data_IF_500011251111
#
_entry.id   IF_500011251111
#
_cell.length_a   1.000
_cell.length_b   1.000
_cell.length_c   1.000
_cell.angle_alpha   90.00
_cell.angle_beta   90.00
_cell.angle_gamma   90.00
#
_symmetry.space_group_name_H-M   'P 1'
#
loop_
_entity.id
_entity.type
_entity.pdbx_description
1 polymer ?
#
# COMPACT_ATOMS: atom_id res chain seq x y z
N UNK A 1 48.24 -7.70 -10.82
CA UNK A 1 47.33 -6.90 -11.52
C UNK A 1 46.18 -7.69 -11.91
N UNK A 2 44.94 -7.63 -11.42
CA UNK A 2 44.42 -6.32 -11.15
C UNK A 2 42.71 -7.37 -10.39
N UNK A 3 42.78 -8.12 -9.70
CA UNK A 3 41.65 -8.97 -9.03
C UNK A 3 41.14 -8.59 -7.54
N UNK A 4 42.06 -8.09 -6.71
CA UNK A 4 41.68 -7.51 -5.10
C UNK A 4 41.02 -6.28 -5.40
N UNK A 5 40.97 -5.40 -6.62
CA UNK A 5 40.21 -4.11 -6.67
C UNK A 5 38.66 -4.03 -6.65
N UNK A 6 37.84 -5.64 -6.40
CA UNK A 6 36.61 -5.59 -7.20
C UNK A 6 35.47 -5.52 -5.59
N UNK A 7 36.32 -5.25 -4.81
CA UNK A 7 35.87 -5.95 -3.55
C UNK A 7 35.62 -5.36 -2.09
N UNK A 8 36.23 -4.13 -2.37
CA UNK A 8 36.67 -2.93 -2.10
C UNK A 8 35.54 -1.82 -1.70
N UNK A 9 34.99 -1.29 -3.01
CA UNK A 9 33.54 -0.77 -3.60
C UNK A 9 32.30 -0.77 -2.80
N UNK A 10 31.72 -2.04 -2.86
CA UNK A 10 30.37 -2.74 -1.78
C UNK A 10 30.55 -1.89 -0.23
N UNK A 11 31.73 -2.18 0.09
CA UNK A 11 31.86 -1.71 0.88
C UNK A 11 31.52 -0.30 1.42
N UNK A 12 32.27 0.80 0.84
CA UNK A 12 32.40 2.56 0.68
C UNK A 12 30.64 2.60 0.32
N UNK A 13 30.44 1.77 -0.91
CA UNK A 13 28.93 1.98 -1.15
C UNK A 13 27.97 1.90 -0.37
N UNK A 14 28.23 1.07 0.26
CA UNK A 14 27.18 0.25 1.84
C UNK A 14 27.28 1.08 2.91
N UNK A 15 28.57 1.87 3.23
CA UNK A 15 29.29 3.15 4.28
C UNK A 15 28.32 3.85 3.80
N UNK A 16 28.09 4.76 2.74
CA UNK A 16 27.85 6.06 2.42
C UNK A 16 26.21 6.23 2.12
N UNK A 17 25.39 4.77 1.83
CA UNK A 17 24.31 4.39 2.09
C UNK A 17 23.78 4.21 3.85
N UNK A 18 24.33 3.95 4.61
CA UNK A 18 24.40 3.76 5.88
C UNK A 18 24.71 5.42 6.49
N UNK A 19 25.48 5.74 6.30
CA UNK A 19 26.08 7.00 6.76
C UNK A 19 24.81 7.99 6.53
N UNK A 20 23.49 8.55 5.95
CA UNK A 20 22.97 9.22 6.38
C UNK A 20 21.22 9.30 6.45
N UNK A 21 20.93 8.08 5.13
CA UNK A 21 19.42 8.16 4.76
C UNK A 21 19.08 6.90 4.74
N UNK A 22 19.57 5.83 5.42
CA UNK A 22 18.90 4.61 5.33
C UNK A 22 19.09 3.92 7.28
N UNK A 23 19.65 4.27 7.67
CA UNK A 23 19.73 3.92 8.95
C UNK A 23 18.73 4.56 10.06
N UNK A 24 18.12 3.35 10.50
CA UNK A 24 16.65 3.50 11.67
C UNK A 24 17.52 4.26 12.64
N UNK A 25 17.11 5.34 12.83
CA UNK A 25 17.71 5.93 14.27
C UNK A 25 17.19 5.45 15.52
N UNK A 26 17.92 4.39 16.24
CA UNK A 26 17.74 3.58 17.41
C UNK A 26 17.11 4.74 18.53
N UNK A 27 16.89 5.53 18.39
CA UNK A 27 15.96 6.15 19.68
C UNK A 27 15.10 7.65 18.87
N UNK A 28 14.91 7.29 17.49
CA UNK A 28 13.97 7.89 16.85
C UNK A 28 11.98 8.07 17.75
N UNK A 29 11.79 9.30 17.44
CA UNK A 29 10.40 9.54 17.73
C UNK A 29 9.38 8.73 16.98
N UNK A 30 8.21 8.90 17.09
CA UNK A 30 7.37 7.94 16.30
C UNK A 30 6.99 9.06 14.70
N UNK A 31 6.97 10.02 15.29
CA UNK A 31 7.28 10.91 13.63
C UNK A 31 8.15 11.20 12.76
N UNK A 32 9.45 11.12 13.69
CA UNK A 32 10.94 10.76 12.84
C UNK A 32 10.91 9.37 11.93
N UNK A 33 10.55 8.42 12.72
CA UNK A 33 10.19 7.32 12.19
C UNK A 33 9.35 6.82 10.62
N UNK A 34 7.93 7.75 10.91
CA UNK A 34 7.11 7.97 9.76
C UNK A 34 8.04 8.22 8.98
N UNK A 35 8.76 9.75 8.51
CA UNK A 35 9.64 10.44 7.80
C UNK A 35 10.50 10.09 7.61
N UNK A 36 11.42 8.79 8.41
CA UNK A 36 12.17 8.08 7.74
C UNK A 36 11.90 7.19 6.41
N UNK A 37 10.36 6.32 7.27
CA UNK A 37 9.68 5.43 5.78
C UNK A 37 9.48 6.10 4.74
N UNK A 38 8.79 7.59 4.68
CA UNK A 38 8.65 8.04 3.73
C UNK A 38 9.68 8.44 2.55
N UNK A 39 10.87 8.46 3.25
CA UNK A 39 12.26 9.52 2.91
C UNK A 39 13.00 8.14 2.65
N UNK A 40 12.45 7.26 2.85
CA UNK A 40 13.56 5.95 1.91
C UNK A 40 12.93 6.20 0.82
N UNK A 41 11.93 6.42 0.50
CA UNK A 41 12.15 5.92 -0.90
C UNK A 41 12.58 7.18 -2.49
N UNK A 42 12.85 8.60 -1.64
CA UNK A 42 13.69 9.54 -1.57
C UNK A 42 15.15 8.84 -1.76
N UNK A 43 15.35 8.09 -0.69
CA UNK A 43 17.13 7.67 -0.17
C UNK A 43 17.12 6.67 -1.91
N UNK A 44 16.44 5.75 -2.02
CA UNK A 44 16.14 4.88 -3.17
C UNK A 44 16.31 5.68 -4.46
N UNK A 45 15.50 6.67 -4.75
CA UNK A 45 15.61 7.31 -5.97
C UNK A 45 17.00 8.01 -6.21
N UNK A 46 17.72 8.88 -4.67
CA UNK A 46 18.99 9.30 -4.80
C UNK A 46 20.31 8.31 -4.98
N UNK A 47 19.88 7.10 -4.61
CA UNK A 47 20.47 5.63 -5.34
C UNK A 47 20.58 5.60 -6.71
N UNK A 48 19.27 5.89 -7.28
CA UNK A 48 19.18 5.51 -8.67
C UNK A 48 19.41 6.89 -9.52
N UNK A 49 20.03 8.16 -9.24
CA UNK A 49 20.29 9.08 -9.92
C UNK A 49 22.05 9.38 -10.45
N UNK A 50 22.71 8.52 -8.86
CA UNK A 50 23.42 8.34 -8.77
C UNK A 50 24.54 7.50 -9.62
N UNK A 51 23.69 6.15 -10.06
CA UNK A 51 24.15 5.16 -11.43
C UNK A 51 24.25 5.93 -12.89
N UNK A 52 24.89 6.14 -13.43
CA UNK A 52 24.60 7.16 -14.67
C UNK A 52 23.41 5.94 -15.54
N UNK A 53 23.71 4.34 -15.39
CA UNK A 53 23.12 3.57 -16.42
C UNK A 53 21.80 3.42 -15.82
N UNK A 54 21.74 3.22 -14.57
CA UNK A 54 20.53 3.48 -13.96
C UNK A 54 19.32 4.37 -14.23
N UNK A 55 20.16 5.40 -14.14
CA UNK A 55 19.18 6.99 -14.29
C UNK A 55 18.70 6.57 -15.54
N UNK A 56 19.57 6.11 -16.63
CA UNK A 56 19.44 6.79 -18.30
C UNK A 56 18.47 5.29 -19.06
N UNK A 57 18.39 4.26 -17.61
CA UNK A 57 17.56 2.98 -18.22
C UNK A 57 16.39 2.99 -17.50
N UNK A 58 16.23 3.73 -16.47
CA UNK A 58 14.66 4.51 -15.91
C UNK A 58 14.02 5.22 -16.46
N UNK A 59 14.87 6.57 -16.76
CA UNK A 59 14.08 7.58 -17.84
C UNK A 59 13.63 7.33 -19.41
N UNK A 60 14.27 5.91 -19.46
CA UNK A 60 14.03 5.69 -21.14
C UNK A 60 12.98 4.75 -20.73
N UNK A 61 12.69 3.99 -20.36
CA UNK A 61 11.25 3.18 -19.73
C UNK A 61 10.26 4.22 -18.92
N UNK A 62 9.99 5.22 -17.95
CA UNK A 62 9.82 5.96 -17.58
C UNK A 62 9.02 6.78 -18.84
N UNK A 63 9.75 7.27 -19.88
CA UNK A 63 9.66 8.10 -20.58
C UNK A 63 8.69 7.33 -21.87
N UNK A 64 8.96 6.17 -22.19
CA UNK A 64 8.25 5.03 -23.18
C UNK A 64 6.60 5.16 -22.68
N UNK A 65 6.84 4.60 -21.17
CA UNK A 65 5.41 4.12 -20.27
C UNK A 65 4.21 5.79 -20.37
N UNK A 66 5.40 6.76 -20.24
CA UNK A 66 4.55 7.82 -20.42
C UNK A 66 4.09 8.86 -21.16
N UNK A 67 4.60 8.35 -21.99
CA UNK A 67 4.09 8.51 -23.62
C UNK A 67 2.65 8.18 -24.14
N UNK A 68 2.92 6.64 -23.69
CA UNK A 68 1.57 6.01 -23.58
C UNK A 68 0.28 6.27 -23.02
N UNK A 69 0.68 6.51 -22.07
CA UNK A 69 -0.67 7.09 -21.02
C UNK A 69 -0.59 8.61 -21.56
N UNK A 70 -0.03 8.97 -21.59
CA UNK A 70 -0.36 10.54 -22.61
C UNK A 70 -1.08 10.37 -23.74
N UNK A 71 -0.60 9.48 -24.83
CA UNK A 71 -1.39 9.23 -25.93
C UNK A 71 -2.71 8.61 -25.28
N UNK A 72 -3.29 8.03 -24.41
CA UNK A 72 -4.23 7.56 -24.26
C UNK A 72 -5.06 8.50 -23.74
N UNK A 73 -5.10 9.62 -23.11
CA UNK A 73 -5.49 10.54 -22.21
C UNK A 73 -5.90 11.52 -23.17
N UNK A 74 -4.85 11.64 -24.52
CA UNK A 74 -5.26 12.75 -25.38
C UNK A 74 -6.35 11.96 -26.21
N UNK A 75 -5.96 10.52 -26.75
CA UNK A 75 -7.35 9.58 -27.63
C UNK A 75 -8.49 9.88 -26.95
N UNK A 76 -8.73 9.99 -25.52
CA UNK A 76 -9.69 9.94 -24.99
C UNK A 76 -10.24 10.87 -25.01
N UNK A 77 -9.52 12.03 -25.08
CA UNK A 77 -10.04 13.57 -24.74
C UNK A 77 -10.70 13.75 -25.84
N UNK A 78 -10.02 13.26 -27.33
CA UNK A 78 -10.27 13.46 -28.79
C UNK A 78 -11.26 12.22 -29.07
N UNK A 79 -11.65 12.10 -28.65
CA UNK A 79 -12.93 10.66 -28.92
C UNK A 79 -14.51 11.33 -28.03
N UNK A 80 -13.62 12.02 -26.85
CA UNK A 80 -15.31 12.10 -26.04
C UNK A 80 -15.50 13.61 -26.66
N UNK A 81 -14.47 14.11 -27.40
CA UNK A 81 -15.64 15.17 -28.39
C UNK A 81 -15.73 16.92 -27.82
N UNK A 82 -16.41 17.03 -27.08
CA UNK A 82 -17.70 17.89 -26.79
C UNK A 82 -16.73 18.97 -25.35
N UNK A 83 -15.46 18.42 -24.97
CA UNK A 83 -15.36 19.50 -24.10
C UNK A 83 -15.40 21.03 -23.99
N UNK A 84 -16.10 21.61 -24.88
CA UNK A 84 -16.95 22.98 -24.79
C UNK A 84 -18.33 22.76 -24.16
N UNK A 85 -19.12 21.44 -24.44
CA UNK A 85 -20.19 20.87 -23.87
C UNK A 85 -20.06 20.87 -22.07
N UNK A 86 -19.13 20.92 -21.62
CA UNK A 86 -18.77 20.68 -20.05
C UNK A 86 -18.49 21.05 -18.79
N UNK A 87 -18.99 22.63 -19.63
CA UNK A 87 -18.86 24.00 -18.85
C UNK A 87 -20.13 24.23 -17.62
N UNK A 88 -21.05 23.24 -17.81
CA UNK A 88 -22.16 23.79 -16.80
C UNK A 88 -23.07 22.95 -15.69
N UNK A 89 -22.52 21.56 -15.43
CA UNK A 89 -22.85 20.71 -14.76
C UNK A 89 -21.81 19.99 -14.10
N UNK A 90 -21.71 20.47 -12.51
CA UNK A 90 -20.58 19.26 -12.13
C UNK A 90 -21.03 17.81 -12.11
N UNK A 91 -22.17 17.53 -12.35
CA UNK A 91 -22.49 15.63 -12.93
C UNK A 91 -21.79 15.57 -14.05
N UNK A 92 -21.67 16.29 -14.95
CA UNK A 92 -20.97 16.17 -16.00
C UNK A 92 -19.53 16.01 -15.79
N UNK A 93 -19.16 17.32 -15.08
CA UNK A 93 -17.02 17.24 -15.06
C UNK A 93 -17.02 16.09 -14.27
N UNK A 94 -17.49 15.89 -12.89
CA UNK A 94 -17.34 14.48 -12.12
C UNK A 94 -17.40 13.36 -13.13
N UNK A 95 -18.24 13.10 -13.99
CA UNK A 95 -18.16 11.92 -14.67
C UNK A 95 -17.46 11.98 -15.75
N UNK A 96 -16.84 12.71 -16.37
CA UNK A 96 -15.60 13.17 -17.45
C UNK A 96 -14.35 12.78 -16.84
N UNK A 97 -14.61 13.40 -15.71
CA UNK A 97 -12.89 13.08 -14.35
C UNK A 97 -12.77 11.63 -14.41
N UNK A 98 -13.93 10.93 -13.48
CA UNK A 98 -14.00 9.75 -13.51
C UNK A 98 -13.78 8.75 -14.41
N UNK A 99 -14.45 9.21 -15.67
CA UNK A 99 -14.23 8.30 -16.91
C UNK A 99 -12.39 8.20 -17.75
N UNK A 100 -12.21 9.32 -17.76
CA UNK A 100 -10.84 9.50 -17.86
C UNK A 100 -10.00 9.05 -17.02
N UNK A 101 -9.99 9.62 -15.64
CA UNK A 101 -9.36 8.57 -14.42
C UNK A 101 -9.50 7.04 -14.49
N UNK A 102 -10.54 6.49 -15.33
CA UNK A 102 -10.37 5.13 -15.15
C UNK A 102 -9.38 4.94 -16.49
N UNK A 103 -9.60 5.34 -17.37
CA UNK A 103 -9.35 4.94 -18.63
C UNK A 103 -7.42 4.87 -18.49
N UNK A 104 -7.19 6.05 -17.91
CA UNK A 104 -5.96 6.65 -17.65
C UNK A 104 -5.26 4.83 -16.99
N UNK A 105 -6.51 4.68 -15.80
CA UNK A 105 -5.55 3.70 -14.73
C UNK A 105 -5.75 2.20 -15.19
N UNK A 106 -6.68 1.93 -16.14
CA UNK A 106 -6.56 0.92 -17.05
C UNK A 106 -5.33 0.78 -17.98
N UNK A 107 -5.07 1.71 -18.48
CA UNK A 107 -3.85 1.84 -19.66
C UNK A 107 -2.67 1.94 -19.10
N UNK A 108 -2.60 2.63 -18.11
CA UNK A 108 -1.43 2.54 -16.64
C UNK A 108 -1.07 1.16 -16.28
N UNK A 109 -2.14 0.14 -16.07
CA UNK A 109 -1.88 -1.45 -16.01
C UNK A 109 -1.60 -2.43 -16.56
N UNK A 110 -2.19 -1.96 -18.55
CA UNK A 110 -1.93 -2.93 -19.52
C UNK A 110 -0.37 -2.35 -19.55
N UNK A 111 0.23 -0.75 -19.53
CA UNK A 111 1.35 -0.62 -19.53
C UNK A 111 2.53 -1.45 -18.67
N UNK A 112 1.97 -1.55 -17.61
CA UNK A 112 2.59 -2.13 -16.32
C UNK A 112 2.86 -3.62 -16.31
N UNK A 113 1.71 -4.19 -17.38
CA UNK A 113 1.89 -5.58 -17.40
C UNK A 113 2.76 -6.07 -18.34
N UNK A 114 2.57 -4.74 -19.39
CA UNK A 114 3.91 -5.21 -20.91
C UNK A 114 5.22 -5.42 -20.58
N UNK A 115 5.71 -4.22 -19.67
CA UNK A 115 6.65 -3.83 -19.34
C UNK A 115 7.01 -4.53 -18.13
N UNK A 116 6.50 -5.34 -17.39
CA UNK A 116 6.60 -5.54 -16.06
C UNK A 116 8.42 -5.82 -15.69
N UNK A 117 8.58 -6.86 -16.70
CA UNK A 117 10.18 -7.52 -16.72
C UNK A 117 11.40 -6.16 -16.07
N UNK A 118 10.89 -5.36 -17.38
CA UNK A 118 12.00 -3.99 -16.99
C UNK A 118 12.06 -3.39 -15.52
N UNK A 119 10.87 -3.02 -15.03
CA UNK A 119 10.72 -2.81 -13.84
C UNK A 119 11.23 -3.83 -12.71
N UNK A 120 11.40 -4.89 -12.82
CA UNK A 120 11.97 -6.11 -12.26
C UNK A 120 13.14 -6.05 -11.88
N UNK A 121 13.81 -5.79 -13.06
CA UNK A 121 14.80 -5.22 -13.58
C UNK A 121 15.90 -4.17 -12.69
N UNK A 122 15.01 -3.39 -12.80
CA UNK A 122 15.67 -1.70 -11.93
C UNK A 122 15.22 -2.10 -10.74
N UNK A 123 14.32 -2.96 -9.86
CA UNK A 123 13.93 -3.17 -8.86
C UNK A 123 15.10 -4.00 -8.09
N UNK A 124 15.84 -4.84 -8.75
CA UNK A 124 17.06 -6.16 -8.87
C UNK A 124 18.05 -4.92 -8.74
N UNK A 125 18.10 -4.34 -9.66
CA UNK A 125 19.84 -3.43 -9.51
C UNK A 125 20.10 -2.69 -8.62
N UNK A 126 18.78 -1.89 -8.40
CA UNK A 126 18.93 -0.84 -7.74
C UNK A 126 18.22 -1.37 -6.21
N UNK A 127 17.89 -2.63 -5.71
CA UNK A 127 18.01 -3.02 -4.85
C UNK A 127 19.64 -3.65 -4.26
N UNK A 128 20.61 -4.26 -5.18
CA UNK A 128 22.20 -4.49 -5.06
C UNK A 128 22.69 -3.18 -5.13
N UNK A 129 22.21 -1.80 -6.04
CA UNK A 129 22.95 -0.59 -5.69
C UNK A 129 22.88 -0.36 -4.17
N UNK A 130 21.85 -0.57 -3.52
CA UNK A 130 20.76 0.28 -2.11
C UNK A 130 21.88 -0.55 -1.17
N UNK A 131 22.21 -1.86 -1.27
CA UNK A 131 23.00 -2.88 -0.53
C UNK A 131 22.08 -4.17 -0.21
N UNK A 132 20.60 -4.27 -0.55
CA UNK A 132 19.68 -5.10 -0.12
C UNK A 132 20.01 -5.93 -1.54
N UNK A 133 19.61 -7.30 -0.35
CA UNK A 133 18.76 -8.57 -1.12
C UNK A 133 17.72 -8.10 -2.42
N UNK A 134 18.13 -8.47 -3.52
CA UNK A 134 16.69 -8.27 -4.51
C UNK A 134 15.57 -9.41 -4.38
N UNK A 135 14.90 -8.94 -4.51
CA UNK A 135 13.27 -9.91 -4.63
C UNK A 135 13.74 -10.99 -5.53
N UNK A 136 13.82 -10.69 -6.95
CA UNK A 136 13.57 -11.45 -7.93
C UNK A 136 14.70 -11.83 -9.04
N UNK A 137 15.83 -12.20 -9.22
CA UNK A 137 17.09 -12.42 -10.50
C UNK A 137 16.57 -12.39 -12.09
N UNK A 138 16.46 -11.29 -12.04
CA UNK A 138 16.06 -10.88 -13.42
C UNK A 138 17.06 -10.15 -14.66
N UNK A 139 17.50 -11.10 -14.83
CA UNK A 139 18.92 -10.80 -15.78
C UNK A 139 18.66 -9.80 -17.56
N UNK A 140 18.33 -10.56 -18.07
CA UNK A 140 17.05 -10.13 -19.71
C UNK A 140 15.99 -9.75 -19.45
N UNK A 141 15.25 -8.68 -19.32
CA UNK A 141 14.13 -8.05 -19.05
C UNK A 141 13.41 -8.25 -21.05
N UNK A 142 12.52 -8.73 -21.05
CA UNK A 142 12.13 -8.84 -22.19
C UNK A 142 10.09 -8.18 -22.25
N UNK A 143 9.52 -7.53 -23.33
CA UNK A 143 8.80 -7.00 -23.62
C UNK A 143 7.80 -8.44 -23.82
N UNK A 144 6.67 -8.71 -22.84
CA UNK A 144 6.42 -9.86 -22.79
C UNK A 144 4.64 -9.44 -22.26
N UNK A 145 3.76 -9.61 -22.93
CA UNK A 145 2.64 -10.01 -21.71
C UNK A 145 2.26 -11.18 -21.36
N UNK A 146 2.40 -11.02 -19.81
CA UNK A 146 2.03 -12.14 -18.81
C UNK A 146 0.90 -12.33 -18.73
N UNK A 147 -0.29 -12.97 -19.01
CA UNK A 147 -1.97 -12.96 -18.42
C UNK A 147 -1.62 -13.71 -17.04
N UNK A 148 -1.10 -14.60 -16.88
CA UNK A 148 -0.79 -15.52 -15.64
C UNK A 148 -0.68 -14.41 -14.66
N UNK A 149 0.27 -13.31 -14.50
CA UNK A 149 0.12 -12.47 -13.71
C UNK A 149 -0.31 -11.64 -13.03
N UNK A 150 -1.06 -11.42 -14.36
CA UNK A 150 -2.52 -10.13 -14.85
C UNK A 150 -3.60 -10.96 -13.84
N UNK A 151 -3.68 -11.82 -14.10
CA UNK A 151 -4.67 -12.85 -13.20
C UNK A 151 -4.27 -12.89 -12.01
N UNK A 152 -3.20 -13.40 -11.38
CA UNK A 152 -3.13 -12.87 -10.05
C UNK A 152 -2.90 -11.63 -9.30
N UNK A 153 -2.42 -10.87 -10.18
CA UNK A 153 -2.30 -9.73 -9.86
C UNK A 153 -3.74 -9.15 -9.44
N UNK A 154 -5.08 -9.50 -10.38
CA UNK A 154 -6.18 -9.25 -10.23
C UNK A 154 -6.82 -9.95 -9.11
N UNK A 155 -6.32 -11.63 -8.91
CA UNK A 155 -6.64 -12.11 -7.69
C UNK A 155 -6.24 -11.80 -6.32
N UNK A 156 -4.80 -11.18 -6.23
CA UNK A 156 -4.21 -10.42 -5.51
C UNK A 156 -5.28 -9.15 -4.63
N UNK A 157 -5.73 -8.27 -5.65
CA UNK A 157 -6.64 -7.23 -5.47
C UNK A 157 -7.84 -7.56 -4.80
N UNK A 158 -8.74 -8.78 -5.54
CA UNK A 158 -9.82 -9.11 -5.13
C UNK A 158 -9.61 -10.07 -3.56
N UNK A 159 -8.83 -10.34 -3.33
CA UNK A 159 -8.15 -10.83 -2.08
C UNK A 159 -7.80 -9.46 -1.05
N UNK A 160 -7.12 -8.70 -1.25
CA UNK A 160 -7.42 -7.72 -0.89
C UNK A 160 -8.64 -6.72 -0.75
N UNK A 161 -9.11 -6.52 -0.97
CA UNK A 161 -10.35 -5.82 -1.21
C UNK A 161 -11.43 -6.71 -0.24
N UNK A 162 -11.18 -8.18 -0.60
CA UNK A 162 -11.67 -8.84 0.48
C UNK A 162 -11.23 -9.36 2.09
N UNK A 163 -10.23 -9.00 1.96
CA UNK A 163 -9.89 -8.61 3.49
C UNK A 163 -10.15 -7.23 3.65
N UNK A 164 -9.85 -6.22 3.38
CA UNK A 164 -10.50 -4.78 3.87
C UNK A 164 -12.12 -5.17 4.33
N UNK A 165 -12.86 -5.42 3.37
CA UNK A 165 -14.23 -5.69 3.57
C UNK A 165 -14.30 -6.42 4.88
N UNK A 166 -14.18 -7.77 5.16
CA UNK A 166 -13.50 -8.74 5.72
C UNK A 166 -13.77 -8.30 7.77
N UNK A 167 -12.32 -7.15 7.38
CA UNK A 167 -11.30 -6.46 8.83
C UNK A 167 -12.65 -5.15 8.98
N UNK A 168 -13.47 -4.67 7.71
CA UNK A 168 -13.87 -3.35 8.42
C UNK A 168 -15.65 -3.88 8.57
N UNK A 169 -15.78 -5.08 8.82
CA UNK A 169 -17.27 -5.74 9.04
C UNK A 169 -17.38 -5.06 10.29
N UNK A 170 -16.86 -4.95 11.35
CA UNK A 170 -17.25 -4.86 12.66
C UNK A 170 -17.22 -3.39 12.75
N UNK A 171 -16.71 -2.48 12.20
CA UNK A 171 -17.07 -1.03 12.09
C UNK A 171 -18.26 -0.96 11.19
N UNK A 172 -18.44 -1.35 10.07
CA UNK A 172 -19.67 -1.25 9.30
C UNK A 172 -20.73 -2.04 10.33
N UNK A 173 -20.86 -3.06 10.86
CA UNK A 173 -21.75 -3.61 11.70
C UNK A 173 -22.30 -2.30 13.01
N UNK A 174 -21.06 -1.57 13.55
CA UNK A 174 -21.38 -0.65 14.65
C UNK A 174 -21.75 0.32 14.28
N UNK A 175 -21.70 0.72 12.79
CA UNK A 175 -22.24 1.90 12.06
C UNK A 175 -23.68 1.88 12.32
N UNK A 176 -23.78 1.04 11.36
CA UNK A 176 -25.15 0.19 11.14
C UNK A 176 -26.35 0.41 12.28
N UNK A 177 -25.94 -0.07 13.50
CA UNK A 177 -26.41 -0.35 14.86
C UNK A 177 -26.74 1.19 15.18
N UNK A 178 -25.39 1.93 15.22
CA UNK A 178 -25.29 3.43 15.35
C UNK A 178 -26.06 4.70 14.62
N UNK A 179 -26.43 4.14 13.36
CA UNK A 179 -27.53 4.85 12.40
C UNK A 179 -28.47 4.68 12.47
N UNK A 180 -28.46 3.62 12.20
CA UNK A 180 -30.15 2.39 12.02
C UNK A 180 -31.12 2.65 12.99
N UNK A 181 -30.51 2.07 14.57
CA UNK A 181 -31.11 2.12 15.50
C UNK A 181 -31.67 3.36 15.88
N UNK A 182 -31.05 4.42 16.50
CA UNK A 182 -31.59 5.45 17.23
C UNK A 182 -32.72 5.89 15.79
N UNK A 183 -32.29 6.37 14.49
CA UNK A 183 -32.80 6.86 13.68
C UNK A 183 -34.11 6.27 13.89
N UNK A 184 -34.59 5.21 14.01
CA UNK A 184 -36.10 4.68 14.47
C UNK A 184 -36.89 4.65 15.48
N UNK A 185 -35.95 4.95 16.44
CA UNK A 185 -36.67 5.73 17.70
C UNK A 185 -36.81 7.05 17.80
N UNK A 186 -36.27 7.82 17.38
CA UNK A 186 -36.22 8.98 17.01
C UNK A 186 -37.57 9.70 15.89
N UNK A 187 -37.97 8.84 15.06
CA UNK A 187 -38.75 8.91 14.01
C UNK A 187 -40.28 8.52 14.82
N UNK A 188 -40.33 8.26 15.87
CA UNK A 188 -41.36 8.00 16.40
C UNK A 188 -41.96 8.97 18.02
N UNK A 189 -41.07 9.41 18.33
CA UNK A 189 -40.77 10.30 19.67
C UNK A 189 -41.08 12.14 19.23
N UNK A 190 -41.51 12.91 19.29
CA UNK A 190 -42.21 14.19 19.03
C UNK A 190 -41.52 15.17 19.73
N UNK A 191 -40.96 14.81 20.67
CA UNK A 191 -40.16 16.11 21.25
C UNK A 191 -38.93 16.71 20.93
N UNK A 192 -38.86 17.85 20.66
CA UNK A 192 -37.24 18.58 20.33
C UNK A 192 -36.48 18.52 20.94
N UNK A 193 -36.22 18.42 22.25
CA UNK A 193 -35.12 18.55 22.93
C UNK A 193 -34.58 17.05 22.85
N UNK A 194 -35.24 16.11 23.23
CA UNK A 194 -35.09 14.75 22.91
C UNK A 194 -34.56 14.43 21.73
N UNK A 195 -35.05 14.72 20.19
CA UNK A 195 -34.66 14.81 19.53
C UNK A 195 -33.47 15.80 18.72
N UNK A 196 -32.66 16.62 19.81
CA UNK A 196 -31.75 17.63 19.30
C UNK A 196 -30.44 16.23 19.98
N UNK A 197 -30.60 16.29 21.51
CA UNK A 197 -29.91 14.96 22.32
C UNK A 197 -29.58 14.07 21.21
N UNK A 198 -30.52 13.32 20.45
CA UNK A 198 -30.09 12.24 20.28
C UNK A 198 -29.63 12.30 18.79
N UNK A 199 -29.63 13.68 18.01
CA UNK A 199 -28.85 13.37 17.04
C UNK A 199 -27.48 13.86 17.15
N UNK A 200 -27.39 14.77 18.09
CA UNK A 200 -26.22 14.99 18.95
C UNK A 200 -25.08 13.95 19.26
N UNK A 201 -25.65 13.00 19.77
CA UNK A 201 -25.21 11.70 20.36
C UNK A 201 -24.99 10.77 19.27
N UNK A 202 -26.03 10.82 18.08
CA UNK A 202 -26.04 9.89 17.64
C UNK A 202 -24.67 10.48 16.49
N UNK A 203 -24.29 11.73 16.44
CA UNK A 203 -23.36 12.11 15.61
C UNK A 203 -21.84 11.59 16.18
N UNK A 204 -21.68 12.15 17.06
CA UNK A 204 -20.51 11.65 18.39
C UNK A 204 -19.97 9.98 18.29
N UNK A 205 -21.21 9.20 18.19
CA UNK A 205 -21.36 7.90 18.24
C UNK A 205 -20.80 7.04 16.68
N UNK A 206 -21.16 8.16 15.72
CA UNK A 206 -20.79 7.84 14.43
C UNK A 206 -19.47 8.11 13.87
N UNK A 207 -18.66 8.97 14.81
CA UNK A 207 -17.37 9.63 14.70
C UNK A 207 -16.30 7.89 14.74
N UNK A 208 -16.90 6.90 15.94
CA UNK A 208 -16.31 5.92 16.18
C UNK A 208 -16.06 4.74 15.24
N UNK A 209 -17.02 4.10 14.40
CA UNK A 209 -17.21 3.56 13.11
C UNK A 209 -16.11 4.24 12.34
N UNK A 210 -15.83 6.01 12.10
CA UNK A 210 -15.45 5.72 11.27
C UNK A 210 -14.11 6.25 11.39
N UNK A 211 -13.51 6.41 12.47
CA UNK A 211 -12.08 6.29 13.04
C UNK A 211 -11.93 4.67 13.44
N UNK A 212 -12.48 3.83 13.16
CA UNK A 212 -11.98 2.10 13.05
C UNK A 212 -11.87 2.44 12.19
N UNK A 213 -12.65 2.67 10.72
CA UNK A 213 -12.46 2.09 9.18
C UNK A 213 -11.76 3.15 8.76
N UNK A 214 -10.76 4.16 9.26
CA UNK A 214 -9.70 4.93 8.87
C UNK A 214 -8.28 4.51 9.55
N UNK A 215 -8.49 3.74 10.69
CA UNK A 215 -7.16 3.00 11.69
C UNK A 215 -6.85 1.47 11.19
N UNK A 216 -8.26 0.60 10.56
CA UNK A 216 -8.14 -0.26 9.64
C UNK A 216 -7.95 0.04 8.49
N UNK A 217 -7.74 0.66 7.31
CA UNK A 217 -7.66 1.38 5.87
C UNK A 217 -6.24 1.49 6.26
N UNK A 218 -5.86 2.43 6.63
CA UNK A 218 -4.53 2.96 7.28
C UNK A 218 -3.70 1.60 7.04
N UNK A 219 -3.90 0.73 8.14
CA UNK A 219 -3.17 -0.47 8.61
C UNK A 219 -3.16 -1.78 7.79
N UNK A 220 -4.09 -1.93 6.64
CA UNK A 220 -4.19 -2.56 5.80
C UNK A 220 -3.29 -1.76 4.39
N UNK A 221 -3.37 -0.50 4.28
CA UNK A 221 -2.59 0.04 3.47
C UNK A 221 -1.10 -0.07 3.69
N UNK A 222 -0.64 0.35 4.61
CA UNK A 222 0.67 -0.24 5.47
C UNK A 222 1.49 -1.39 5.04
N UNK A 223 0.36 -2.64 5.52
CA UNK A 223 0.99 -3.76 4.81
C UNK A 223 0.99 -4.08 3.66
N UNK A 224 -0.31 -3.53 2.79
CA UNK A 224 0.20 -3.75 1.27
C UNK A 224 1.14 -2.92 0.49
N UNK A 225 1.47 -1.80 1.25
CA UNK A 225 3.16 -0.98 0.93
C UNK A 225 3.98 -1.71 1.27
N UNK A 226 4.00 -2.50 2.12
CA UNK A 226 5.19 -3.42 2.59
C UNK A 226 4.97 -4.43 1.91
N UNK A 227 3.90 -5.40 1.59
CA UNK A 227 3.80 -6.82 1.12
C UNK A 227 4.30 -6.24 -0.77
N UNK A 228 4.43 -4.64 -0.95
CA UNK A 228 5.19 -4.96 -2.63
C UNK A 228 6.61 -5.70 -2.80
N UNK A 229 7.25 -6.05 -1.45
CA UNK A 229 8.45 -6.84 -1.73
C UNK A 229 8.03 -7.99 -1.51
N UNK A 230 9.01 -9.02 -2.23
CA UNK A 230 8.76 -10.40 -2.44
C UNK A 230 9.08 -10.89 -0.95
N UNK A 231 10.14 -10.13 -0.34
CA UNK A 231 10.84 -10.74 0.91
C UNK A 231 9.38 -10.72 2.01
N UNK A 232 8.27 -9.93 1.98
CA UNK A 232 7.36 -9.85 3.19
C UNK A 232 6.92 -10.99 3.31
N UNK A 233 7.11 -11.73 1.86
CA UNK A 233 6.44 -13.05 1.97
C UNK A 233 7.19 -14.57 2.63
N UNK A 234 8.44 -14.28 2.23
CA UNK A 234 9.30 -15.23 2.70
C UNK A 234 9.39 -15.99 4.16
N UNK A 235 9.09 -15.46 5.54
CA UNK A 235 9.30 -15.45 6.71
C UNK A 235 7.74 -16.76 6.67
N UNK A 236 8.25 -17.45 7.27
CA UNK A 236 7.81 -19.12 7.74
C UNK A 236 6.59 -18.52 8.47
N UNK A 237 7.05 -17.92 9.88
CA UNK A 237 6.12 -17.77 10.53
C UNK A 237 5.79 -16.58 11.45
N UNK A 238 5.22 -16.36 10.97
CA UNK A 238 4.11 -15.09 11.26
C UNK A 238 2.83 -15.31 11.97
N UNK A 239 2.56 -14.49 13.91
CA UNK A 239 1.48 -14.58 13.97
C UNK A 239 1.01 -14.29 13.60
N UNK A 240 -0.19 -14.26 14.10
CA UNK A 240 -1.89 -13.79 13.40
C UNK A 240 -1.93 -12.46 14.06
N UNK A 241 -2.74 -11.67 12.76
CA UNK A 241 -2.90 -10.50 13.06
C UNK A 241 -3.26 -9.80 14.58
N UNK A 242 -2.62 -8.86 15.24
CA UNK A 242 -2.87 -8.11 16.54
C UNK A 242 -4.44 -7.81 16.88
N UNK A 243 -4.92 -7.66 16.22
CA UNK A 243 -6.34 -7.08 16.11
C UNK A 243 -7.01 -8.41 16.48
N UNK A 244 -6.70 -9.41 15.69
CA UNK A 244 -7.25 -10.58 15.79
C UNK A 244 -7.12 -11.52 17.27
N UNK A 245 -6.08 -11.70 17.61
CA UNK A 245 -5.24 -12.02 18.44
C UNK A 245 -6.34 -11.05 19.99
N UNK A 246 -6.22 -10.00 19.96
CA UNK A 246 -6.87 -9.02 21.19
C UNK A 246 -8.46 -9.72 21.08
N UNK A 247 -9.10 -9.60 19.76
CA UNK A 247 -10.51 -10.24 19.72
C UNK A 247 -10.66 -11.75 20.54
N UNK A 248 -9.99 -12.22 19.86
CA UNK A 248 -9.97 -13.74 20.66
C UNK A 248 -9.50 -13.88 22.02
N UNK A 249 -8.63 -13.06 22.34
CA UNK A 249 -8.68 -13.12 23.78
C UNK A 249 -9.27 -12.63 24.71
N UNK A 250 -9.92 -11.42 24.36
CA UNK A 250 -11.28 -10.65 24.27
C UNK A 250 -12.75 -12.03 24.52
N UNK A 251 -12.68 -12.80 23.88
CA UNK A 251 -13.87 -13.63 23.08
C UNK A 251 -13.90 -14.99 24.05
N UNK A 252 -12.60 -15.78 24.37
CA UNK A 252 -11.96 -16.45 25.89
C UNK A 252 -12.87 -16.05 27.33
N UNK A 253 -12.98 -14.75 27.40
CA UNK A 253 -13.09 -14.15 28.64
C UNK A 253 -14.49 -14.09 28.35
N UNK A 254 -15.52 -13.85 27.37
CA UNK A 254 -16.41 -13.98 27.70
C UNK A 254 -17.56 -14.17 26.27
N UNK A 255 -17.80 -15.67 26.48
CA UNK A 255 -18.32 -16.53 24.91
C UNK A 255 -19.43 -16.24 24.67
N UNK A 256 -20.23 -16.11 25.74
CA UNK A 256 -21.95 -16.05 24.98
C UNK A 256 -21.71 -14.14 24.70
N UNK A 257 -21.12 -13.46 24.66
CA UNK A 257 -21.25 -12.14 24.25
C UNK A 257 -20.59 -12.03 22.78
N UNK A 258 -19.61 -13.03 23.09
CA UNK A 258 -18.65 -12.93 21.43
C UNK A 258 -19.03 -13.79 20.45
N UNK A 259 -20.10 -15.12 20.30
CA UNK A 259 -20.43 -15.59 19.52
C UNK A 259 -20.17 -15.55 17.89
N UNK A 260 -20.91 -14.34 17.71
CA UNK A 260 -20.84 -13.94 16.30
C UNK A 260 -19.52 -13.41 15.94
N UNK A 261 -18.88 -12.82 16.91
CA UNK A 261 -17.07 -12.51 16.76
C UNK A 261 -16.30 -13.26 16.41
N UNK A 262 -16.60 -14.38 17.11
CA UNK A 262 -15.70 -15.89 17.24
C UNK A 262 -15.94 -16.22 15.66
N UNK A 263 -16.72 -16.45 14.78
CA UNK A 263 -17.53 -17.15 13.98
C UNK A 263 -16.85 -15.74 12.24
N UNK A 264 -16.88 -14.40 13.40
CA UNK A 264 -15.86 -13.25 12.15
C UNK A 264 -14.26 -13.84 12.20
N UNK A 265 -14.05 -13.47 13.32
CA UNK A 265 -12.36 -14.04 13.56
C UNK A 265 -12.38 -15.00 12.55
N UNK A 266 -12.59 -16.18 12.82
CA UNK A 266 -12.23 -17.50 12.32
C UNK A 266 -12.27 -17.58 11.22
N UNK A 267 -13.93 -16.97 10.39
CA UNK A 267 -13.44 -16.80 8.67
C UNK A 267 -12.63 -15.09 8.44
N UNK A 268 -12.21 -14.35 8.91
CA UNK A 268 -11.33 -13.99 8.76
C UNK A 268 -9.91 -14.15 9.05
N UNK A 269 -9.38 -15.03 9.57
CA UNK A 269 -8.12 -15.75 9.99
C UNK A 269 -7.99 -16.09 8.76
N UNK A 270 -9.08 -17.38 8.71
CA UNK A 270 -8.74 -18.06 7.60
C UNK A 270 -8.28 -17.12 5.98
N UNK A 271 -9.00 -16.58 5.41
CA UNK A 271 -9.62 -15.47 4.91
C UNK A 271 -7.53 -14.68 4.34
N UNK A 272 -7.08 -14.37 5.50
CA UNK A 272 -5.73 -13.30 5.88
C UNK A 272 -5.19 -14.47 6.08
N UNK A 273 -5.32 -16.13 5.97
CA UNK A 273 -3.64 -16.55 6.15
C UNK A 273 -2.83 -16.19 5.35
N UNK A 274 -3.01 -16.08 4.23
CA UNK A 274 -1.70 -14.95 3.47
C UNK A 274 -0.93 -13.82 3.96
N UNK A 275 -1.97 -13.46 3.91
CA UNK A 275 -1.44 -11.25 4.43
C UNK A 275 -0.53 -11.43 6.15
N UNK A 276 -0.94 -13.02 6.78
CA UNK A 276 -0.23 -12.78 8.47
C UNK A 276 1.39 -12.39 8.02
N UNK A 277 1.84 -12.63 6.93
CA UNK A 277 3.22 -12.47 6.99
C UNK A 277 3.68 -10.90 6.48
N UNK A 278 3.05 -10.14 5.70
CA UNK A 278 3.28 -8.83 5.64
C UNK A 278 3.21 -7.84 6.75
N UNK A 279 1.59 -8.41 7.56
CA UNK A 279 1.42 -7.75 8.96
C UNK A 279 1.97 -7.93 9.87
N UNK A 280 2.73 -9.31 9.98
CA UNK A 280 3.80 -9.27 11.47
C UNK A 280 5.37 -8.44 10.86
N UNK A 281 5.18 -7.80 9.45
CA UNK A 281 6.22 -6.65 9.57
C UNK A 281 5.88 -5.66 10.01
N UNK A 282 4.92 -4.86 9.05
CA UNK A 282 3.89 -4.23 10.11
C UNK A 282 3.77 -3.62 11.25
N UNK A 283 3.37 -4.86 12.19
CA UNK A 283 3.72 -5.02 13.97
C UNK A 283 4.98 -4.62 14.13
N UNK A 284 6.36 -4.87 13.69
CA UNK A 284 7.57 -4.72 13.83
C UNK A 284 7.81 -3.74 13.55
N UNK A 285 7.28 -2.83 12.53
CA UNK A 285 7.76 -1.45 12.42
C UNK A 285 6.64 -0.64 12.05
N UNK A 286 6.21 -0.31 12.44
CA UNK A 286 4.67 0.47 12.12
C UNK A 286 4.31 2.07 11.57
N UNK A 287 5.39 2.38 12.35
CA UNK A 287 5.58 3.88 11.85
C UNK A 287 6.48 4.07 10.54
N UNK A 288 7.41 3.00 10.16
CA UNK A 288 8.62 3.23 8.85
C UNK A 288 6.96 2.67 7.89
N UNK A 289 6.62 1.92 8.16
CA UNK A 289 5.42 1.53 7.36
C UNK A 289 4.07 2.07 7.08
N UNK A 290 3.93 3.57 8.29
CA UNK A 290 2.62 4.10 7.72
C UNK A 290 3.29 5.52 6.54
N UNK A 291 5.16 5.57 6.63
CA UNK A 291 5.63 6.64 6.29
C UNK A 291 5.17 6.28 4.81
N UNK A 292 6.17 4.74 4.51
CA UNK A 292 5.69 4.07 2.89
C UNK A 292 4.16 3.78 2.59
N UNK A 293 3.48 4.15 3.48
CA UNK A 293 2.12 3.97 3.44
C UNK A 293 1.56 5.13 2.54
N UNK A 294 1.81 6.42 3.32
CA UNK A 294 1.77 7.68 2.46
C UNK A 294 2.46 8.16 1.45
N UNK A 295 3.59 7.49 0.94
CA UNK A 295 4.18 7.27 -0.12
C UNK A 295 3.41 6.62 -1.35
N UNK A 296 2.77 5.38 -0.85
CA UNK A 296 2.04 4.67 -1.76
C UNK A 296 0.91 5.03 -2.02
N UNK A 297 0.16 6.02 -1.06
CA UNK A 297 -1.24 6.78 -1.74
C UNK A 297 -0.74 7.62 -3.17
N UNK A 298 0.29 8.13 -3.01
CA UNK A 298 0.65 9.14 -4.49
C UNK A 298 0.33 7.89 -5.89
N UNK A 299 0.97 6.55 -5.88
CA UNK A 299 0.87 5.85 -6.86
C UNK A 299 -0.84 5.92 -6.97
N UNK A 300 -1.81 6.25 -6.60
CA UNK A 300 -3.01 6.08 -6.88
C UNK A 300 -3.72 7.38 -8.08
N UNK A 301 -2.40 8.36 -8.01
CA UNK A 301 -2.49 9.46 -9.03
C UNK A 301 -2.00 8.55 -10.25
N UNK A 302 -2.28 8.56 -11.31
CA UNK A 302 -2.44 8.23 -12.81
C UNK A 302 -1.03 8.57 -13.26
N UNK A 303 0.32 8.09 -13.43
CA UNK A 303 1.40 8.32 -13.73
C UNK A 303 2.36 8.41 -12.84
N UNK A 304 2.42 9.07 -11.71
CA UNK A 304 2.87 8.71 -10.79
C UNK A 304 3.33 7.19 -9.92
N UNK A 305 2.59 6.61 -10.32
CA UNK A 305 2.41 5.01 -10.50
C UNK A 305 3.48 4.04 -10.84
N UNK A 306 4.05 4.44 -11.97
CA UNK A 306 4.93 4.32 -13.52
C UNK A 306 6.21 4.71 -12.66
N UNK A 307 6.33 5.74 -12.12
CA UNK A 307 7.66 6.37 -11.47
C UNK A 307 8.00 6.26 -10.09
N UNK A 308 6.74 5.45 -9.49
CA UNK A 308 7.07 4.93 -7.66
C UNK A 308 7.23 3.59 -7.41
N UNK A 309 6.96 2.97 -8.63
CA UNK A 309 7.08 1.29 -9.18
C UNK A 309 8.13 1.04 -8.44
N UNK A 310 9.22 1.15 -9.31
CA UNK A 310 10.51 -0.02 -9.21
C UNK A 310 11.37 0.79 -7.85
N UNK A 311 10.89 1.64 -6.82
CA UNK A 311 11.70 2.23 -6.11
C UNK A 311 10.49 1.73 -4.70
N UNK A 312 9.45 1.39 -4.79
CA UNK A 312 8.61 1.16 -3.07
C UNK A 312 9.12 -0.12 -2.78
N UNK A 313 9.61 -1.48 -3.97
CA UNK A 313 9.56 -2.52 -3.02
C UNK A 313 11.49 -2.70 -2.57
N UNK A 314 11.87 -2.20 -3.10
CA UNK A 314 13.01 -1.55 -2.71
C UNK A 314 13.19 -0.92 -0.89
N UNK A 315 12.42 0.01 -1.21
CA UNK A 315 12.08 0.67 0.07
C UNK A 315 11.41 -0.50 0.91
N UNK A 316 10.27 -0.86 0.62
CA UNK A 316 9.97 -1.88 1.59
C UNK A 316 10.71 -3.07 1.82
N UNK A 317 11.88 -3.68 1.10
CA UNK A 317 12.75 -4.20 1.37
C UNK A 317 14.02 -3.58 2.74
N UNK A 318 14.44 -2.32 2.52
CA UNK A 318 15.09 -1.99 3.29
C UNK A 318 13.95 -2.04 4.78
N UNK A 319 12.89 -1.33 4.96
CA UNK A 319 12.15 -1.80 5.94
C UNK A 319 12.25 -3.18 6.93
N UNK A 320 11.71 -3.64 5.79
CA UNK A 320 12.10 -5.23 6.27
C UNK A 320 12.86 -5.84 7.09
N UNK A 321 14.37 -5.78 6.56
CA UNK A 321 15.70 -6.29 6.54
C UNK A 321 15.97 -5.16 7.88
N UNK A 322 15.76 -3.93 7.97
CA UNK A 322 15.82 -2.79 9.43
C UNK A 322 15.16 -3.66 10.53
N UNK A 323 13.89 -4.03 10.48
CA UNK A 323 13.21 -4.57 10.92
C UNK A 323 13.41 -6.45 11.32
N UNK A 324 14.21 -6.57 11.05
CA UNK A 324 14.55 -8.33 11.66
C UNK A 324 15.46 -8.48 13.18
N UNK A 325 14.86 -9.29 13.32
CA UNK A 325 14.85 -9.42 14.73
C UNK A 325 17.08 -10.00 14.77
N UNK A 326 17.81 -9.61 15.71
CA UNK A 326 18.84 -10.09 15.73
C UNK A 326 18.90 -11.55 15.97
N UNK A 327 20.09 -12.40 14.85
CA UNK A 327 20.13 -13.44 15.05
C UNK A 327 20.18 -14.12 17.03
N UNK A 328 19.61 -14.86 17.18
CA UNK A 328 20.18 -15.68 18.54
C UNK A 328 21.01 -15.70 18.58
N UNK A 329 22.35 -15.24 19.34
CA UNK A 329 23.48 -16.36 19.51
C UNK A 329 23.27 -17.71 20.21
#
# INVERSE_FOLDING_TARGET
MSERAAVDVPARALAVLRAGALTLPERAGRLARVAWGAALVVGVTRALWRDPWLRRRYLLVLGLQLAVVVAAAIGWLAFEGDLHRLAWSWRRFVRFALSLYATLVVTQWLVIAVSRQFHDELSMRLARAVGVEPDEALEHPRLSFDAGWVFEALQRRVQAALVLVASAAPALLLLGAVVVGPSRWLARHDDGALRFAAVAAQWTLAQLPNALLLAISGYWLAVFAVGRSGHAWRDQAAPQWSLLRWVEAGSARHPALYGPLRLWVRTVARAMGVMHRPAAVVERAPWEAIGLALVQLLTNVPGLRLVLRPLLPVAATVIIEASRPAPRA
#
